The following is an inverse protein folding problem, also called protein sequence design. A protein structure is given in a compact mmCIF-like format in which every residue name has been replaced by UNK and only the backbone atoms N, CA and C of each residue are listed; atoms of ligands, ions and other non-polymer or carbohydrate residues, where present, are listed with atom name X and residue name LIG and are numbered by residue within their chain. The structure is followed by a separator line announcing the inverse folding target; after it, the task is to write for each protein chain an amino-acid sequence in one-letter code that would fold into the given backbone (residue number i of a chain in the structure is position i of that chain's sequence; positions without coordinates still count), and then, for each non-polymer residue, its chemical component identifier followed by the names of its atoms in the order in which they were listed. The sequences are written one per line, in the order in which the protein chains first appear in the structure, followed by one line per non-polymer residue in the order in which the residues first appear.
data_IF_147999086072
#
_entry.id   IF_147999086072
#
_cell.length_a   1.000
_cell.length_b   1.000
_cell.length_c   1.000
_cell.angle_alpha   90.00
_cell.angle_beta   90.00
_cell.angle_gamma   90.00
#
_symmetry.space_group_name_H-M   'P 1'
#
loop_
_entity.id
_entity.type
_entity.pdbx_description
1 polymer ?
#
# COMPACT_ATOMS: atom_id res chain seq x y z
N UNK A 1 -36.13 19.84 28.84
CA UNK A 1 -34.77 20.23 29.09
C UNK A 1 -33.53 18.78 28.33
N UNK A 2 -34.13 17.35 27.75
CA UNK A 2 -33.11 16.97 27.32
C UNK A 2 -32.95 17.25 26.06
N UNK A 3 -33.05 18.32 25.01
CA UNK A 3 -33.36 18.52 23.53
C UNK A 3 -32.40 19.61 23.73
N UNK A 4 -32.14 20.65 24.71
CA UNK A 4 -30.91 21.63 24.43
C UNK A 4 -29.64 21.61 25.31
N UNK A 5 -29.37 20.39 25.91
CA UNK A 5 -28.20 19.08 26.38
C UNK A 5 -27.84 18.90 25.26
N UNK A 6 -28.79 18.08 23.84
CA UNK A 6 -28.25 17.23 23.18
C UNK A 6 -27.31 18.37 22.47
N UNK A 7 -28.63 19.71 21.65
CA UNK A 7 -28.06 20.99 21.49
C UNK A 7 -26.35 21.00 21.38
N UNK A 8 -26.33 21.60 22.56
CA UNK A 8 -24.78 21.64 23.21
C UNK A 8 -24.01 20.58 23.19
N UNK A 9 -24.36 19.65 23.14
CA UNK A 9 -23.28 17.75 22.85
C UNK A 9 -23.21 18.42 21.59
N UNK A 10 -23.96 18.34 20.45
CA UNK A 10 -23.80 18.39 19.19
C UNK A 10 -22.53 19.50 18.85
N UNK A 11 -22.57 20.44 19.45
CA UNK A 11 -21.33 21.71 19.05
C UNK A 11 -20.51 21.77 19.70
N UNK A 12 -20.52 20.97 21.11
CA UNK A 12 -19.42 20.75 21.87
C UNK A 12 -18.10 19.53 20.81
N UNK A 13 -19.13 18.34 20.50
CA UNK A 13 -18.68 17.32 19.58
C UNK A 13 -17.57 18.05 18.38
N UNK A 14 -18.99 18.92 17.94
CA UNK A 14 -18.22 19.45 16.27
C UNK A 14 -17.00 20.13 16.86
N UNK A 15 -16.98 20.83 17.97
CA UNK A 15 -15.96 22.03 18.24
C UNK A 15 -14.42 21.15 18.88
N UNK A 16 -15.09 20.03 19.59
CA UNK A 16 -13.70 19.33 20.13
C UNK A 16 -13.25 18.24 19.26
N UNK A 17 -14.29 17.64 18.17
CA UNK A 17 -13.76 16.91 17.65
C UNK A 17 -13.54 16.44 15.47
N UNK A 18 -14.30 17.36 15.16
CA UNK A 18 -15.01 17.97 13.79
C UNK A 18 -14.32 18.91 13.26
N UNK A 19 -13.71 19.72 13.87
CA UNK A 19 -13.11 20.95 13.60
C UNK A 19 -12.67 21.22 12.43
N UNK A 20 -12.82 21.63 11.37
CA UNK A 20 -12.35 21.96 10.29
C UNK A 20 -12.18 23.78 9.95
N UNK A 21 -11.21 24.41 10.13
CA UNK A 21 -10.91 26.08 9.98
C UNK A 21 -10.94 26.12 8.68
N UNK A 22 -10.85 25.59 7.66
CA UNK A 22 -10.87 26.31 6.05
C UNK A 22 -12.20 25.96 5.89
N UNK A 23 -13.09 25.14 6.55
CA UNK A 23 -14.63 25.39 6.08
C UNK A 23 -15.55 25.89 6.93
N UNK A 24 -15.32 25.53 8.59
CA UNK A 24 -16.11 25.65 9.61
C UNK A 24 -15.82 27.12 10.05
N UNK A 25 -14.96 28.15 9.73
CA UNK A 25 -14.63 29.15 10.27
C UNK A 25 -16.05 30.41 10.35
N UNK A 26 -16.01 30.50 8.93
CA UNK A 26 -17.80 31.20 8.77
C UNK A 26 -18.68 31.03 10.04
N UNK A 27 -19.11 30.05 10.56
CA UNK A 27 -19.59 29.55 11.15
C UNK A 27 -20.05 29.90 12.54
N UNK A 28 -18.37 30.43 13.28
CA UNK A 28 -17.91 31.00 14.46
C UNK A 28 -18.73 32.42 14.40
N UNK A 29 -19.14 32.77 13.34
CA UNK A 29 -20.10 34.64 13.50
C UNK A 29 -21.33 34.48 13.94
N UNK A 30 -21.84 32.67 13.70
CA UNK A 30 -23.07 32.74 14.19
C UNK A 30 -22.74 31.73 15.65
N UNK A 31 -22.37 30.91 16.09
CA UNK A 31 -22.02 30.05 16.98
C UNK A 31 -21.93 30.78 18.21
N UNK A 32 -20.67 31.89 18.45
CA UNK A 32 -20.39 32.64 19.23
C UNK A 32 -21.38 33.46 20.07
N UNK A 33 -22.54 34.85 18.99
CA UNK A 33 -23.92 35.20 19.62
C UNK A 33 -24.89 34.17 19.66
N UNK A 34 -24.93 32.95 19.65
CA UNK A 34 -25.52 31.50 19.97
C UNK A 34 -25.43 31.47 21.53
N UNK A 35 -24.16 31.11 21.55
CA UNK A 35 -23.64 30.59 22.89
C UNK A 35 -24.03 31.71 23.72
N UNK A 36 -23.68 33.08 23.38
CA UNK A 36 -23.70 34.04 24.80
C UNK A 36 -25.21 34.55 25.21
N UNK A 37 -25.83 34.59 23.97
CA UNK A 37 -26.97 35.40 24.07
C UNK A 37 -28.36 34.25 24.69
N UNK A 38 -28.71 32.76 23.64
CA UNK A 38 -29.54 32.22 23.70
C UNK A 38 -29.36 30.57 25.03
N UNK A 39 -28.03 30.23 24.47
CA UNK A 39 -27.50 29.20 25.49
C UNK A 39 -27.35 29.27 26.49
N UNK A 40 -26.49 30.47 26.86
CA UNK A 40 -26.14 31.27 28.43
C UNK A 40 -27.40 31.53 29.41
N UNK A 41 -28.49 31.97 28.12
CA UNK A 41 -29.58 32.21 29.14
C UNK A 41 -30.85 31.22 29.83
N UNK A 42 -30.47 29.85 28.89
CA UNK A 42 -31.08 28.61 29.09
C UNK A 42 -30.33 27.44 29.86
N UNK A 43 -28.69 27.36 29.90
CA UNK A 43 -28.04 26.79 30.44
C UNK A 43 -26.49 27.46 30.85
N UNK A 44 -26.71 28.07 31.67
CA UNK A 44 -25.55 29.53 31.85
C UNK A 44 -24.06 28.85 31.84
N UNK A 45 -23.80 27.66 32.62
CA UNK A 45 -22.55 26.66 32.08
C UNK A 45 -22.45 26.22 30.75
N UNK A 46 -23.25 25.90 30.25
CA UNK A 46 -22.70 25.13 29.30
C UNK A 46 -22.47 26.66 27.74
N UNK A 47 -23.17 27.78 28.20
CA UNK A 47 -23.03 28.63 27.09
C UNK A 47 -21.42 28.80 27.28
N UNK A 48 -21.07 29.44 28.78
CA UNK A 48 -19.53 30.14 28.88
C UNK A 48 -18.86 28.54 28.36
N UNK A 49 -19.03 27.27 28.63
CA UNK A 49 -17.93 26.47 28.03
C UNK A 49 -17.83 26.27 26.75
N UNK A 50 -18.98 26.86 25.75
CA UNK A 50 -19.03 26.63 24.38
C UNK A 50 -18.40 27.72 23.80
N UNK A 51 -18.63 29.21 24.77
CA UNK A 51 -18.36 30.12 23.93
C UNK A 51 -16.70 29.90 24.28
N UNK A 52 -16.19 29.56 25.09
CA UNK A 52 -14.32 29.49 25.26
C UNK A 52 -14.60 27.93 24.40
N UNK A 53 -14.61 27.25 23.86
CA UNK A 53 -14.75 26.08 22.69
C UNK A 53 -14.50 27.34 21.90
N UNK A 54 -15.51 28.04 21.28
CA UNK A 54 -15.47 28.62 19.95
C UNK A 54 -14.18 29.58 19.88
N UNK A 55 -14.04 30.41 20.97
CA UNK A 55 -12.70 31.52 21.12
C UNK A 55 -11.14 30.34 20.71
N UNK A 56 -11.43 29.29 21.69
CA UNK A 56 -9.93 28.80 21.55
C UNK A 56 -9.80 27.85 19.81
N UNK A 57 -10.83 27.79 19.47
CA UNK A 57 -10.85 27.20 18.30
C UNK A 57 -10.45 28.38 16.64
N UNK A 58 -11.09 29.28 17.30
CA UNK A 58 -11.13 30.27 16.56
C UNK A 58 -8.96 31.16 16.50
N UNK A 59 -8.37 30.65 18.23
CA UNK A 59 -6.73 31.33 17.99
C UNK A 59 -6.12 29.82 17.76
N UNK A 60 -6.61 28.77 18.11
CA UNK A 60 -5.51 27.62 18.12
C UNK A 60 -5.77 26.74 16.74
N UNK A 61 -7.03 26.83 15.94
CA UNK A 61 -7.29 26.22 14.94
C UNK A 61 -7.65 24.71 15.71
N UNK A 62 -7.25 23.50 15.80
CA UNK A 62 -7.51 22.36 16.29
C UNK A 62 -7.24 22.29 17.95
N UNK A 63 -8.19 21.82 18.71
CA UNK A 63 -8.14 21.97 20.18
C UNK A 63 -8.05 20.90 20.60
N UNK A 64 -7.56 19.46 19.84
CA UNK A 64 -7.62 18.36 20.63
C UNK A 64 -6.66 17.41 19.74
N UNK A 65 -5.56 16.26 20.01
CA UNK A 65 -5.07 15.67 19.41
C UNK A 65 -6.35 14.72 18.67
N UNK A 66 -6.52 14.98 17.53
CA UNK A 66 -7.43 14.47 16.73
C UNK A 66 -7.85 12.88 17.28
N UNK A 67 -8.78 12.28 18.16
CA UNK A 67 -9.18 11.67 18.89
C UNK A 67 -9.11 10.15 17.65
N UNK A 68 -7.83 9.07 18.11
CA UNK A 68 -7.76 8.35 17.00
C UNK A 68 -8.81 7.47 17.37
N UNK A 69 -9.64 7.18 16.68
CA UNK A 69 -11.17 6.22 17.03
C UNK A 69 -10.87 5.37 17.72
N UNK A 70 -11.58 5.71 19.17
CA UNK A 70 -11.76 4.20 19.72
C UNK A 70 -11.84 3.14 18.96
N UNK A 71 -10.62 2.84 19.18
CA UNK A 71 -10.96 1.08 18.67
C UNK A 71 -11.89 0.25 19.95
N UNK A 72 -12.98 0.05 19.38
CA UNK A 72 -13.96 -0.25 20.89
C UNK A 72 -15.43 0.80 20.75
N UNK A 73 -16.47 0.36 20.16
CA UNK A 73 -17.79 -0.78 20.26
C UNK A 73 -18.24 -1.31 19.35
N UNK A 74 -18.09 -0.84 18.09
CA UNK A 74 -18.29 -1.72 16.68
C UNK A 74 -17.62 -2.32 15.90
N UNK A 75 -16.46 -2.83 16.24
CA UNK A 75 -15.86 -3.88 15.39
C UNK A 75 -17.07 -4.70 14.90
N UNK A 76 -17.42 -4.97 13.12
CA UNK A 76 -17.65 -6.25 12.57
C UNK A 76 -16.85 -7.23 12.12
N UNK A 77 -15.52 -6.75 12.85
CA UNK A 77 -14.20 -7.97 12.16
C UNK A 77 -14.39 -9.21 13.62
N UNK A 78 -14.16 -10.20 13.33
CA UNK A 78 -14.75 -11.44 13.96
C UNK A 78 -13.32 -11.94 14.42
N UNK A 79 -12.15 -10.94 14.53
CA UNK A 79 -10.63 -10.53 15.53
C UNK A 79 -10.82 -10.24 16.94
N UNK A 80 -10.56 -11.28 17.62
CA UNK A 80 -10.93 -11.03 18.98
C UNK A 80 -10.17 -10.24 19.40
N UNK A 81 -10.07 -9.26 20.56
CA UNK A 81 -9.66 -8.26 20.99
C UNK A 81 -8.55 -8.76 21.54
N UNK A 82 -7.72 -8.22 21.30
CA UNK A 82 -5.92 -8.70 21.80
C UNK A 82 -5.52 -7.38 22.75
N UNK A 83 -5.34 -7.68 23.64
CA UNK A 83 -4.81 -6.76 24.45
C UNK A 83 -3.56 -5.94 24.09
N UNK A 84 -3.86 -4.45 24.21
CA UNK A 84 -1.86 -3.52 24.07
C UNK A 84 -0.69 -4.33 24.79
N UNK A 85 -0.87 -4.70 25.77
CA UNK A 85 0.04 -5.50 26.63
C UNK A 85 0.31 -6.94 26.21
N UNK A 86 -0.37 -7.78 24.95
CA UNK A 86 0.26 -8.66 24.70
C UNK A 86 1.96 -8.85 24.17
N UNK A 87 3.24 -9.44 24.48
CA UNK A 87 4.63 -9.64 23.58
C UNK A 87 3.86 -9.91 22.38
N UNK A 88 4.65 -8.99 22.17
CA UNK A 88 4.83 -8.86 20.53
C UNK A 88 6.16 -10.34 20.31
N UNK A 89 5.71 -10.81 18.62
CA UNK A 89 6.86 -12.03 18.38
C UNK A 89 7.61 -11.05 18.01
N UNK A 90 9.16 -11.43 18.54
CA UNK A 90 10.09 -11.04 18.50
C UNK A 90 10.29 -10.63 16.54
N UNK A 91 11.20 -9.70 16.16
CA UNK A 91 11.19 -9.43 14.47
C UNK A 91 12.19 -10.84 14.39
N UNK A 92 11.89 -11.39 12.95
CA UNK A 92 13.03 -12.47 12.35
C UNK A 92 13.36 -11.99 11.83
N UNK A 93 14.60 -11.41 11.92
CA UNK A 93 16.05 -10.45 11.12
C UNK A 93 16.88 -10.88 11.69
N UNK A 94 17.94 -11.70 10.78
CA UNK A 94 19.49 -11.64 11.13
C UNK A 94 20.19 -10.06 11.11
N UNK A 95 21.87 -10.61 11.74
CA UNK A 95 22.67 -9.23 11.68
C UNK A 95 22.92 -9.02 10.50
N UNK A 96 22.86 -9.98 9.67
CA UNK A 96 23.48 -9.53 8.26
C UNK A 96 22.69 -9.41 7.78
N UNK A 97 21.14 -9.54 7.41
CA UNK A 97 20.02 -8.77 6.82
C UNK A 97 19.79 -6.94 7.16
N UNK A 98 19.99 -7.03 8.20
CA UNK A 98 19.81 -5.47 8.95
C UNK A 98 21.12 -4.80 8.35
N UNK A 99 22.58 -5.51 8.59
CA UNK A 99 24.08 -4.48 7.59
C UNK A 99 23.40 -4.08 6.15
N UNK A 100 22.93 -5.40 5.75
CA UNK A 100 22.32 -5.21 3.78
C UNK A 100 21.34 -3.99 3.55
N UNK A 101 20.27 -3.56 4.92
CA UNK A 101 19.25 -2.88 4.44
C UNK A 101 19.24 -1.41 5.03
N UNK A 102 20.94 -1.38 5.97
CA UNK A 102 21.86 -0.13 6.10
C UNK A 102 22.66 0.52 5.40
N UNK A 103 23.09 -0.56 4.72
CA UNK A 103 24.10 -0.15 3.12
C UNK A 103 23.51 0.47 2.32
N UNK A 104 21.81 -0.43 2.57
CA UNK A 104 20.95 0.03 0.73
C UNK A 104 20.28 1.29 1.27
N UNK A 105 20.08 1.68 2.39
CA UNK A 105 19.73 3.17 2.67
C UNK A 105 21.07 4.15 2.81
N UNK A 106 22.43 3.86 2.67
CA UNK A 106 23.65 4.60 2.14
C UNK A 106 24.30 4.59 0.45
N UNK A 107 23.22 4.05 0.26
CA UNK A 107 23.17 3.99 -1.89
C UNK A 107 23.74 2.85 -2.06
N UNK A 108 24.03 1.65 -1.07
CA UNK A 108 24.55 0.55 -1.45
C UNK A 108 23.66 -0.14 -2.09
N UNK A 109 24.06 -1.39 -2.71
CA UNK A 109 22.99 -2.46 -3.13
C UNK A 109 21.81 -2.68 -2.20
N UNK A 110 21.02 -3.27 -3.34
CA UNK A 110 19.38 -3.17 -2.59
C UNK A 110 19.48 -4.88 -2.44
N UNK A 111 19.26 -5.26 -1.12
CA UNK A 111 18.69 -6.47 -1.27
C UNK A 111 17.54 -7.06 -1.50
N UNK A 112 17.83 -8.65 -1.91
CA UNK A 112 17.03 -9.17 -2.66
C UNK A 112 15.68 -9.98 -1.53
N UNK A 113 14.38 -9.62 -2.45
CA UNK A 113 13.51 -10.48 -1.41
C UNK A 113 13.78 -11.52 -0.58
N UNK A 114 13.86 -12.67 -1.59
CA UNK A 114 14.87 -13.83 -1.16
C UNK A 114 15.58 -13.98 -0.33
N UNK A 115 16.15 -12.97 0.43
CA UNK A 115 17.19 -12.80 1.46
C UNK A 115 16.37 -12.86 3.30
N UNK A 116 15.01 -12.82 3.19
CA UNK A 116 14.11 -12.29 4.23
C UNK A 116 13.54 -13.61 4.32
N UNK A 117 12.86 -13.74 5.88
CA UNK A 117 12.22 -14.48 6.10
C UNK A 117 10.82 -13.88 5.44
N UNK A 118 9.71 -14.94 4.91
CA UNK A 118 8.55 -14.86 4.34
C UNK A 118 7.36 -14.04 4.97
N UNK A 119 7.50 -14.73 6.54
CA UNK A 119 7.00 -14.35 7.60
C UNK A 119 7.09 -13.24 8.20
N UNK A 120 8.24 -12.46 8.17
CA UNK A 120 8.39 -11.33 8.97
C UNK A 120 8.18 -10.63 7.72
N UNK A 121 8.52 -10.37 6.10
CA UNK A 121 7.81 -9.91 5.14
C UNK A 121 6.92 -9.28 4.98
N UNK A 122 5.59 -10.53 5.35
CA UNK A 122 4.46 -10.71 5.73
C UNK A 122 4.06 -9.44 6.89
N UNK A 123 4.87 -9.93 7.95
CA UNK A 123 4.13 -8.79 9.23
C UNK A 123 5.11 -7.60 8.85
N UNK A 124 6.16 -7.29 7.80
CA UNK A 124 6.15 -5.70 8.00
C UNK A 124 5.35 -5.10 7.03
N UNK A 125 5.56 -5.92 5.52
CA UNK A 125 3.77 -5.19 4.67
C UNK A 125 2.91 -5.26 5.48
N UNK A 126 2.02 -6.08 6.57
CA UNK A 126 1.38 -5.86 7.17
C UNK A 126 1.26 -4.24 8.09
N UNK A 127 2.32 -4.26 8.90
CA UNK A 127 2.40 -2.86 9.43
C UNK A 127 2.27 -1.79 9.22
N UNK A 128 3.06 -1.94 7.91
CA UNK A 128 3.12 -0.45 7.08
C UNK A 128 1.77 0.15 6.54
N UNK A 129 1.31 -1.22 5.82
CA UNK A 129 -0.48 -1.11 5.32
C UNK A 129 -1.00 -0.73 6.47
N UNK A 130 -0.85 -1.40 7.71
CA UNK A 130 -2.19 -1.35 8.61
C UNK A 130 -2.00 -0.16 9.10
N UNK A 131 -0.66 1.19 9.42
CA UNK A 131 -0.73 2.39 9.73
C UNK A 131 -0.76 3.40 8.74
N UNK A 132 -1.00 2.91 7.03
CA UNK A 132 -1.79 4.16 6.61
C UNK A 132 -3.29 3.73 6.62
N UNK A 133 -3.39 2.73 6.65
CA UNK A 133 -5.23 2.99 6.65
C UNK A 133 -5.52 2.90 8.41
N UNK A 134 -5.13 2.61 9.43
CA UNK A 134 -5.10 3.65 10.52
C UNK A 134 -5.25 5.21 10.27
N UNK A 135 -4.49 5.71 9.39
CA UNK A 135 -4.34 6.93 9.59
C UNK A 135 -5.70 7.92 8.80
N UNK A 136 -6.60 7.04 7.90
CA UNK A 136 -7.08 7.90 6.80
C UNK A 136 -8.02 7.84 8.43
N UNK A 137 -8.58 9.14 7.58
CA UNK A 137 -10.01 10.44 8.30
C UNK A 137 -11.00 9.71 8.03
N UNK A 138 -12.00 9.77 8.55
CA UNK A 138 -13.69 9.98 8.08
C UNK A 138 -13.80 10.87 6.59
N UNK A 139 -13.17 12.16 6.95
CA UNK A 139 -13.32 13.33 6.04
C UNK A 139 -12.99 12.79 4.83
N UNK A 140 -11.68 12.16 4.45
CA UNK A 140 -11.29 11.83 3.07
C UNK A 140 -12.54 10.81 2.38
N UNK A 141 -13.09 10.45 2.98
CA UNK A 141 -14.28 9.02 2.91
C UNK A 141 -15.22 10.23 2.69
N UNK A 142 -15.74 10.77 3.09
CA UNK A 142 -17.03 12.39 3.13
C UNK A 142 -17.24 12.71 1.70
N UNK A 143 -18.22 12.92 1.02
CA UNK A 143 -18.74 13.05 -0.64
C UNK A 143 -17.74 12.27 -1.67
N UNK A 144 -17.05 11.31 -1.40
CA UNK A 144 -16.46 11.02 -2.83
C UNK A 144 -15.14 11.68 -2.78
N UNK A 145 -14.85 12.33 -1.72
CA UNK A 145 -13.47 12.99 -2.17
C UNK A 145 -12.51 12.83 -2.83
N UNK A 146 -11.70 11.33 -2.79
CA UNK A 146 -11.21 10.30 -2.84
C UNK A 146 -10.97 10.74 -4.63
N UNK A 147 -12.00 10.25 -5.04
CA UNK A 147 -12.37 10.35 -6.44
C UNK A 147 -12.31 11.95 -7.44
N UNK A 148 -12.25 12.80 -6.30
CA UNK A 148 -12.34 14.16 -7.19
C UNK A 148 -11.23 14.66 -6.57
N UNK A 149 -10.95 16.13 -7.55
CA UNK A 149 -9.07 16.68 -7.78
C UNK A 149 -8.64 16.04 -7.72
N UNK A 150 -8.26 14.60 -8.56
CA UNK A 150 -7.13 14.03 -7.81
C UNK A 150 -6.70 13.28 -6.80
N UNK A 151 -7.33 13.65 -5.64
CA UNK A 151 -7.78 12.85 -3.92
C UNK A 151 -6.84 13.38 -3.16
N UNK A 152 -6.63 15.38 -3.96
CA UNK A 152 -5.60 16.13 -3.03
C UNK A 152 -5.82 16.21 -1.71
N UNK A 153 -7.75 16.51 -1.39
CA UNK A 153 -9.08 16.11 -0.25
C UNK A 153 -8.50 14.36 0.43
N UNK A 154 -7.85 13.73 -0.37
CA UNK A 154 -7.41 12.65 0.43
C UNK A 154 -6.37 11.67 0.32
N UNK A 155 -5.68 12.75 1.24
CA UNK A 155 -4.07 12.22 0.85
C UNK A 155 -3.27 10.68 1.67
N UNK A 156 -4.06 10.25 2.93
CA UNK A 156 -4.54 8.60 3.34
C UNK A 156 -4.93 7.68 2.66
N UNK A 157 -6.13 7.96 1.55
CA UNK A 157 -6.72 6.94 0.92
C UNK A 157 -5.67 6.46 -0.26
N UNK A 158 -6.09 8.57 -0.66
CA UNK A 158 -4.32 7.82 -2.39
C UNK A 158 -3.21 7.16 -2.03
N UNK A 159 -2.82 7.43 -0.27
CA UNK A 159 -1.50 6.49 -0.18
C UNK A 159 -1.67 5.28 0.14
N UNK A 160 -3.01 4.99 0.51
CA UNK A 160 -3.61 3.42 0.41
C UNK A 160 -3.46 2.76 -1.03
N UNK A 161 -4.06 3.32 -1.86
CA UNK A 161 -3.85 2.98 -3.34
C UNK A 161 -2.72 2.75 -3.94
N UNK A 162 -1.68 4.04 -3.51
CA UNK A 162 -0.71 3.72 -3.95
C UNK A 162 0.70 2.65 -3.64
N UNK A 163 0.44 2.63 -1.84
CA UNK A 163 0.73 1.28 -1.60
C UNK A 163 0.76 -0.09 -2.10
N UNK A 164 -0.76 -0.25 -2.53
CA UNK A 164 -0.74 -1.23 -2.94
C UNK A 164 -0.81 -1.40 -4.61
N UNK A 165 -0.80 -0.48 -5.09
CA UNK A 165 -0.21 -0.82 -6.58
C UNK A 165 1.24 -0.70 -7.03
N UNK A 166 2.38 -0.39 -5.68
CA UNK A 166 3.48 0.09 -5.85
C UNK A 166 3.94 -1.94 -5.09
N UNK A 167 3.16 -2.45 -4.33
CA UNK A 167 3.51 -3.58 -4.18
C UNK A 167 3.09 -4.83 -5.39
N UNK A 168 1.67 -4.51 -5.90
CA UNK A 168 1.87 -5.20 -7.51
C UNK A 168 2.25 -5.44 -7.89
N UNK A 169 3.24 -3.82 -8.31
CA UNK A 169 4.41 -4.04 -9.39
C UNK A 169 5.83 -4.53 -8.36
N UNK A 170 6.03 -4.67 -7.53
CA UNK A 170 6.87 -4.95 -6.84
C UNK A 170 6.82 -6.61 -7.25
N UNK A 171 5.98 -6.91 -6.86
CA UNK A 171 5.82 -8.23 -6.68
C UNK A 171 6.12 -9.09 -8.46
N UNK A 172 5.40 -8.41 -9.90
CA UNK A 172 5.82 -8.11 -10.94
C UNK A 172 6.89 -8.15 -11.28
N UNK A 173 7.75 -7.18 -11.14
CA UNK A 173 8.95 -6.71 -11.16
C UNK A 173 10.15 -8.13 -10.59
N UNK A 174 10.16 -8.59 -9.28
CA UNK A 174 10.83 -9.58 -8.26
C UNK A 174 10.84 -10.49 -9.28
N UNK A 175 9.25 -11.02 -9.59
CA UNK A 175 9.22 -12.57 -10.44
C UNK A 175 10.25 -12.46 -11.81
N UNK A 176 9.67 -11.46 -12.58
CA UNK A 176 10.01 -11.12 -13.68
C UNK A 176 11.58 -11.04 -13.85
N UNK A 177 12.53 -10.18 -12.68
CA UNK A 177 13.90 -10.50 -12.97
C UNK A 177 14.26 -11.79 -12.35
N UNK A 178 13.98 -12.68 -11.63
CA UNK A 178 14.54 -13.96 -11.62
C UNK A 178 14.48 -14.51 -13.05
N UNK A 179 13.09 -14.92 -13.74
CA UNK A 179 13.00 -15.30 -14.85
C UNK A 179 14.02 -14.92 -15.76
N UNK A 180 14.34 -13.30 -15.60
CA UNK A 180 15.13 -13.05 -16.63
C UNK A 180 16.50 -13.27 -16.13
N UNK A 181 17.10 -13.78 -14.82
CA UNK A 181 18.16 -13.77 -14.48
C UNK A 181 18.75 -15.48 -14.47
N UNK A 182 17.31 -16.28 -14.83
CA UNK A 182 17.99 -17.23 -15.26
C UNK A 182 17.72 -17.93 -16.45
N UNK A 183 17.22 -16.64 -17.35
CA UNK A 183 17.72 -16.84 -18.98
C UNK A 183 19.23 -16.44 -19.56
N UNK A 184 19.91 -15.65 -18.60
CA UNK A 184 21.24 -15.32 -18.92
C UNK A 184 21.51 -14.17 -19.86
N UNK A 185 20.32 -13.79 -20.63
CA UNK A 185 20.07 -12.44 -21.27
C UNK A 185 19.31 -11.37 -20.69
N UNK A 186 19.80 -10.06 -20.30
CA UNK A 186 18.96 -9.33 -19.82
C UNK A 186 18.09 -8.38 -21.13
N UNK A 187 18.28 -8.28 -22.44
CA UNK A 187 17.38 -8.39 -23.33
C UNK A 187 15.96 -9.20 -23.45
N UNK A 188 16.06 -10.87 -23.16
CA UNK A 188 14.92 -11.57 -22.58
C UNK A 188 13.99 -10.72 -21.59
N UNK A 189 14.87 -10.32 -20.28
CA UNK A 189 14.20 -9.87 -19.42
C UNK A 189 13.67 -8.09 -19.41
N UNK A 190 14.03 -7.61 -20.33
CA UNK A 190 13.66 -6.76 -20.71
C UNK A 190 12.33 -6.90 -21.49
N UNK A 191 12.04 -7.27 -22.86
CA UNK A 191 11.43 -7.68 -23.40
C UNK A 191 9.86 -8.57 -22.38
N UNK A 192 10.47 -9.03 -21.66
CA UNK A 192 9.73 -9.62 -20.87
C UNK A 192 8.71 -8.79 -19.86
N UNK A 193 9.62 -8.13 -19.27
CA UNK A 193 9.17 -6.69 -18.73
C UNK A 193 7.97 -5.91 -19.25
N UNK A 194 8.27 -5.75 -20.83
CA UNK A 194 8.04 -4.59 -21.75
C UNK A 194 6.37 -5.39 -21.65
N UNK A 195 6.30 -6.57 -21.82
CA UNK A 195 5.30 -7.69 -22.20
C UNK A 195 4.04 -7.90 -21.10
N UNK A 196 4.86 -7.56 -19.58
CA UNK A 196 4.38 -7.58 -18.58
C UNK A 196 3.14 -6.11 -18.32
N UNK A 197 4.04 -5.34 -18.35
CA UNK A 197 3.70 -3.96 -18.38
C UNK A 197 2.55 -3.34 -19.90
N UNK A 198 2.88 -4.34 -21.02
CA UNK A 198 1.66 -4.20 -22.32
C UNK A 198 -0.15 -5.03 -21.43
N UNK A 199 0.14 -6.05 -20.62
CA UNK A 199 -0.64 -6.61 -20.24
C UNK A 199 -1.52 -6.08 -19.54
N UNK A 200 -0.64 -5.71 -18.71
CA UNK A 200 -0.97 -4.71 -17.40
C UNK A 200 -1.96 -3.29 -17.53
N UNK A 201 -1.47 -2.92 -19.03
CA UNK A 201 -2.17 -1.50 -18.95
C UNK A 201 -3.37 -2.02 -19.93
N UNK A 202 -3.31 -3.31 -21.03
CA UNK A 202 -4.29 -3.83 -21.80
C UNK A 202 -5.39 -3.89 -20.71
N UNK A 203 -5.38 -4.63 -19.54
CA UNK A 203 -6.21 -5.10 -18.89
C UNK A 203 -7.03 -3.57 -17.82
N UNK A 204 -6.15 -2.66 -17.84
CA UNK A 204 -6.51 -1.53 -16.77
C UNK A 204 -7.62 -0.61 -17.69
N UNK A 205 -7.22 -0.90 -19.01
CA UNK A 205 -7.94 -0.07 -20.02
C UNK A 205 -9.66 -1.31 -20.36
N UNK A 206 -9.75 -2.52 -20.50
CA UNK A 206 -10.80 -3.13 -20.33
C UNK A 206 -11.42 -2.93 -19.05
N UNK A 207 -10.81 -2.44 -18.21
CA UNK A 207 -11.35 -2.50 -16.28
C UNK A 207 -12.07 -1.21 -16.87
N UNK A 208 -11.33 -0.10 -17.06
CA UNK A 208 -11.57 1.28 -17.13
C UNK A 208 -12.70 1.32 -18.62
N UNK A 209 -12.93 0.55 -19.19
CA UNK A 209 -14.38 0.83 -20.05
C UNK A 209 -15.50 -0.51 -19.76
N UNK A 210 -15.23 -1.35 -18.71
CA UNK A 210 -16.01 -1.98 -17.85
C UNK A 210 -17.18 -1.07 -17.15
N UNK A 211 -16.02 -0.54 -16.26
CA UNK A 211 -16.68 0.72 -15.42
C UNK A 211 -17.44 1.53 -16.19
N UNK A 212 -17.49 2.19 -17.22
CA UNK A 212 -17.51 3.52 -17.63
C UNK A 212 -18.95 2.74 -18.42
N UNK A 213 -19.07 1.49 -18.39
CA UNK A 213 -20.58 0.54 -18.44
C UNK A 213 -21.72 0.17 -17.22
N UNK A 214 -21.19 0.65 -16.50
CA UNK A 214 -21.97 0.15 -15.31
C UNK A 214 -22.52 -1.06 -15.11
N UNK A 215 -21.17 -2.03 -15.28
CA UNK A 215 -20.92 -3.79 -15.61
C UNK A 215 -21.46 -4.04 -13.81
N UNK A 216 -22.23 -4.97 -13.68
CA UNK A 216 -22.49 -5.58 -12.16
C UNK A 216 -20.81 -5.90 -11.96
N UNK A 217 -20.55 -5.34 -10.46
CA UNK A 217 -19.50 -5.73 -9.42
C UNK A 217 -19.07 -7.29 -9.43
N UNK A 218 -20.08 -8.00 -9.35
CA UNK A 218 -19.91 -9.36 -9.25
C UNK A 218 -19.29 -10.12 -10.65
N UNK A 219 -19.94 -9.28 -11.82
CA UNK A 219 -19.52 -9.94 -12.63
C UNK A 219 -17.90 -9.72 -13.25
N UNK A 220 -17.17 -8.36 -12.70
CA UNK A 220 -16.11 -8.01 -13.00
C UNK A 220 -15.32 -8.84 -12.09
N UNK A 221 -15.81 -9.37 -10.50
CA UNK A 221 -15.32 -10.00 -9.90
C UNK A 221 -15.02 -11.48 -10.10
N UNK A 222 -16.03 -12.16 -10.59
CA UNK A 222 -15.93 -13.15 -11.60
C UNK A 222 -15.21 -13.33 -13.00
N UNK A 223 -14.71 -12.48 -13.72
CA UNK A 223 -13.85 -12.30 -14.59
C UNK A 223 -12.68 -12.38 -13.75
N UNK A 224 -12.36 -11.34 -12.61
CA UNK A 224 -10.73 -11.62 -12.23
C UNK A 224 -10.52 -12.44 -11.59
N UNK A 225 -11.42 -13.48 -11.07
CA UNK A 225 -10.96 -14.73 -10.71
C UNK A 225 -10.70 -15.55 -11.82
N UNK A 226 -11.89 -15.66 -12.47
CA UNK A 226 -11.81 -16.72 -13.69
C UNK A 226 -10.32 -16.81 -14.34
N UNK A 227 -10.12 -15.37 -14.57
CA UNK A 227 -8.98 -15.50 -15.39
C UNK A 227 -7.66 -15.51 -14.54
N UNK A 228 -7.46 -14.90 -13.53
CA UNK A 228 -6.56 -15.68 -12.48
C UNK A 228 -6.43 -17.26 -12.51
N UNK A 229 -7.56 -17.68 -12.27
CA UNK A 229 -7.52 -19.53 -12.62
C UNK A 229 -7.37 -20.16 -13.66
N UNK A 230 -7.37 -19.52 -15.02
CA UNK A 230 -7.15 -19.73 -16.29
C UNK A 230 -5.66 -19.50 -16.04
N UNK A 231 -5.19 -18.31 -15.83
CA UNK A 231 -3.78 -18.01 -15.79
C UNK A 231 -3.19 -19.11 -14.72
N UNK A 232 -3.22 -19.85 -13.55
CA UNK A 232 -3.08 -20.77 -13.03
C UNK A 232 -2.94 -21.84 -13.56
N UNK A 233 -3.97 -22.67 -13.96
CA UNK A 233 -3.78 -23.42 -14.72
C UNK A 233 -2.55 -23.95 -15.86
N UNK A 234 -2.67 -22.44 -17.05
CA UNK A 234 -1.82 -22.52 -18.17
C UNK A 234 -0.32 -22.35 -17.16
N UNK A 235 -0.41 -21.72 -15.81
CA UNK A 235 1.18 -21.79 -15.88
C UNK A 235 2.01 -23.03 -15.08
N UNK A 236 0.56 -23.58 -14.24
CA UNK A 236 1.29 -24.93 -13.54
C UNK A 236 1.95 -25.82 -14.51
N UNK A 237 1.80 -26.25 -15.44
CA UNK A 237 2.26 -27.44 -16.31
C UNK A 237 3.72 -26.58 -16.66
N UNK A 238 3.80 -25.19 -17.42
CA UNK A 238 4.75 -24.53 -17.67
C UNK A 238 5.62 -24.32 -16.64
N UNK A 239 5.59 -24.11 -15.34
CA UNK A 239 6.23 -24.00 -14.00
C UNK A 239 7.30 -25.39 -14.24
N UNK A 240 6.21 -26.04 -13.98
CA UNK A 240 6.40 -27.98 -13.82
C UNK A 240 7.36 -28.23 -14.82
N UNK A 241 7.59 -28.25 -15.97
CA UNK A 241 7.88 -28.70 -16.90
C UNK A 241 9.49 -27.63 -17.57
N UNK A 242 9.25 -26.89 -17.37
CA UNK A 242 10.27 -25.63 -17.68
C UNK A 242 11.28 -24.88 -16.28
N UNK A 243 11.50 -25.25 -15.55
CA UNK A 243 12.19 -24.64 -14.43
C UNK A 243 12.85 -26.08 -14.15
N UNK A 244 14.44 -25.63 -15.03
CA UNK A 244 15.77 -26.39 -14.33
C UNK A 244 16.20 -25.21 -14.09
N UNK A 245 17.00 -25.92 -13.11
CA UNK A 245 18.25 -24.92 -12.38
C UNK A 245 19.40 -24.42 -13.00
N UNK A 246 19.81 -25.12 -14.48
CA UNK A 246 20.22 -24.51 -15.35
C UNK A 246 20.41 -25.08 -16.97
N UNK A 247 20.16 -23.97 -17.69
CA UNK A 247 20.09 -24.28 -18.64
C UNK A 247 21.41 -24.21 -19.58
N UNK A 248 22.35 -25.08 -20.24
CA UNK A 248 23.55 -25.07 -21.37
C UNK A 248 23.45 -23.97 -21.82
N UNK A 249 24.58 -23.44 -22.20
CA UNK A 249 24.95 -22.23 -23.06
C UNK A 249 24.87 -22.52 -24.51
N UNK A 250 24.77 -23.04 -25.24
CA UNK A 250 24.18 -23.51 -26.26
C UNK A 250 22.59 -23.62 -26.75
N UNK A 251 21.72 -23.52 -25.86
CA UNK A 251 20.79 -23.71 -25.97
C UNK A 251 20.08 -21.75 -26.18
N UNK A 252 21.23 -21.52 -25.38
CA UNK A 252 20.55 -20.02 -24.88
C UNK A 252 21.07 -19.28 -26.75
N UNK A 253 22.20 -19.57 -27.16
CA UNK A 253 23.18 -19.53 -28.61
C UNK A 253 22.03 -19.97 -29.52
N UNK A 254 20.68 -20.43 -29.44
CA UNK A 254 20.31 -20.95 -30.51
C UNK A 254 19.38 -19.74 -31.20
N UNK A 255 19.53 -18.65 -31.99
CA UNK A 255 18.68 -17.71 -33.06
C UNK A 255 19.74 -16.33 -32.65
N UNK A 256 20.78 -16.47 -31.71
CA UNK A 256 22.08 -15.06 -31.91
C UNK A 256 23.02 -15.42 -32.85
N UNK A 257 22.62 -13.82 -33.59
CA UNK A 257 24.23 -14.62 -34.79
C UNK A 257 25.62 -14.58 -33.74
N UNK A 258 25.68 -14.73 -32.79
CA UNK A 258 27.19 -14.91 -31.73
C UNK A 258 27.55 -16.12 -31.32
N UNK A 259 29.02 -16.75 -31.39
CA UNK A 259 29.37 -17.89 -30.96
C UNK A 259 29.99 -18.23 -29.81
N UNK A 260 29.61 -19.23 -29.45
CA UNK A 260 30.48 -19.99 -27.86
C UNK A 260 31.87 -19.35 -27.19
N UNK A 261 32.62 -18.49 -28.60
CA UNK A 261 33.74 -17.64 -28.26
C UNK A 261 33.10 -16.15 -28.28
N UNK A 262 32.10 -15.70 -28.39
CA UNK A 262 32.03 -14.58 -28.19
C UNK A 262 31.76 -13.88 -26.62
N UNK A 263 30.99 -15.17 -25.59
CA UNK A 263 30.60 -15.38 -24.22
C UNK A 263 31.60 -15.63 -23.19
N UNK A 264 32.49 -16.55 -24.05
CA UNK A 264 33.29 -17.16 -22.40
C UNK A 264 34.65 -16.64 -22.44
N UNK A 265 34.81 -15.64 -21.10
CA UNK A 265 35.95 -15.03 -20.98
C UNK A 265 37.22 -15.56 -21.82
N UNK A 266 38.17 -15.05 -22.04
CA UNK A 266 39.74 -15.58 -22.49
C UNK A 266 40.27 -16.49 -21.85
N UNK A 267 40.09 -16.80 -20.85
CA UNK A 267 40.89 -17.81 -19.43
C UNK A 267 39.80 -19.28 -19.08
N UNK A 268 38.65 -19.43 -19.66
CA UNK A 268 37.96 -20.29 -19.18
C UNK A 268 38.56 -21.48 -19.98
N UNK A 269 38.89 -21.32 -21.12
CA UNK A 269 39.33 -22.20 -22.44
C UNK A 269 40.14 -23.02 -21.74
N UNK A 270 41.71 -22.25 -21.77
CA UNK A 270 43.00 -22.26 -20.65
C UNK A 270 42.90 -22.87 -19.37
N UNK A 271 41.56 -23.15 -19.02
CA UNK A 271 41.74 -23.90 -17.44
C UNK A 271 41.15 -25.29 -17.76
N UNK A 272 40.43 -25.48 -18.94
CA UNK A 272 39.52 -27.13 -19.44
C UNK A 272 40.70 -27.66 -20.11
N UNK A 273 41.49 -27.14 -20.68
CA UNK A 273 43.02 -28.30 -21.37
C UNK A 273 43.77 -27.82 -20.43
N UNK A 274 44.23 -27.47 -19.52
CA UNK A 274 44.73 -27.92 -18.46
C UNK A 274 44.40 -29.10 -17.92
N UNK A 275 43.25 -28.77 -17.39
CA UNK A 275 42.12 -30.21 -16.34
C UNK A 275 42.07 -31.73 -17.49
N UNK A 276 42.00 -31.48 -18.83
CA UNK A 276 42.01 -32.85 -20.03
C UNK A 276 43.34 -33.04 -20.03
N UNK A 277 44.59 -32.34 -19.85
CA UNK A 277 46.00 -32.23 -20.07
C UNK A 277 46.42 -33.51 -18.82
N UNK A 278 45.69 -33.63 -18.00
CA UNK A 278 45.68 -34.23 -16.51
C UNK A 278 45.25 -35.32 -16.28
N UNK A 279 44.44 -35.98 -17.06
CA UNK A 279 44.24 -37.45 -16.77
C UNK A 279 44.88 -38.56 -18.26
#
# INVERSE_FOLDING_TARGET
MPVRLRVYNVFKGWLETHWRDDTDREALGLIQPFAEQKLAAALPSAGRRLLELAERVSSEGSLVPRHVSSMGKTNTSIAQYVPADTPHPAPNITKSQLNALVNWKNGGNSPSILDFDPLEVARQLTIKQMNIFCAILPEELLASQWMKNSGVDAPNVKAMSAFSTDLSNLVAETVLQYMGSLSNSSRKAANLAGFYKGIQSAGAAVFWRLDGLETSYDTIFGATWGMLGAALLIAAPVIWMRIKDTTDVEEDLRGTDETVEDVIAPGKLAEEEKRAAVV
#
